data_IF_769164692540
#
_entry.id   IF_769164692540
#
_cell.length_a   1.000
_cell.length_b   1.000
_cell.length_c   1.000
_cell.angle_alpha   90.00
_cell.angle_beta   90.00
_cell.angle_gamma   90.00
#
_symmetry.space_group_name_H-M   'P 1'
#
loop_
_entity.id
_entity.type
_entity.pdbx_description
1 polymer ?
#
# COMPACT_ATOMS: atom_id res chain seq x y z
N UNK A 1 69.75 19.09 -34.59
CA UNK A 1 70.04 18.65 -33.62
C UNK A 1 68.94 18.24 -33.13
N UNK A 2 68.30 16.76 -32.81
CA UNK A 2 68.73 16.19 -32.08
C UNK A 2 66.78 16.33 -31.13
N UNK A 3 65.91 15.75 -31.38
CA UNK A 3 65.13 14.99 -30.32
C UNK A 3 64.84 13.42 -30.74
N UNK A 4 65.68 12.47 -30.19
CA UNK A 4 65.21 11.24 -29.79
C UNK A 4 63.90 11.21 -29.04
N UNK A 5 62.71 10.43 -29.31
CA UNK A 5 61.37 9.82 -28.87
C UNK A 5 62.07 8.57 -27.85
N UNK A 6 62.38 8.86 -26.33
CA UNK A 6 61.99 7.85 -25.71
C UNK A 6 60.75 7.25 -25.62
N UNK A 7 60.84 5.79 -25.96
CA UNK A 7 59.47 5.10 -25.74
C UNK A 7 59.43 4.30 -23.95
N UNK A 8 58.35 4.72 -23.08
CA UNK A 8 58.54 4.13 -21.94
C UNK A 8 57.87 2.59 -21.81
N UNK A 9 58.97 2.21 -21.16
CA UNK A 9 58.75 0.66 -20.99
C UNK A 9 57.86 0.05 -20.16
N UNK A 10 56.92 -1.16 -21.17
CA UNK A 10 55.65 -1.46 -20.91
C UNK A 10 56.30 -2.36 -19.09
N UNK A 11 54.79 -1.64 -18.19
CA UNK A 11 54.86 -2.58 -16.86
C UNK A 11 54.78 -3.77 -17.38
N UNK A 12 55.24 -5.00 -17.12
CA UNK A 12 54.52 -6.39 -16.78
C UNK A 12 54.41 -6.81 -15.92
N UNK A 13 52.35 -7.37 -15.79
CA UNK A 13 51.84 -8.04 -15.25
C UNK A 13 52.13 -8.66 -14.39
N UNK A 14 52.34 -9.16 -13.02
CA UNK A 14 52.71 -10.32 -12.17
C UNK A 14 51.72 -10.82 -12.21
N UNK A 15 51.40 -12.53 -12.47
CA UNK A 15 50.59 -13.10 -12.00
C UNK A 15 50.50 -13.21 -10.63
N UNK A 16 48.46 -13.25 -10.38
CA UNK A 16 48.28 -13.33 -9.12
C UNK A 16 48.59 -14.64 -8.62
N UNK A 17 48.86 -14.14 -7.10
CA UNK A 17 49.24 -15.43 -6.34
C UNK A 17 47.93 -15.24 -4.99
N UNK A 18 47.38 -16.50 -5.03
CA UNK A 18 46.23 -16.79 -4.82
C UNK A 18 46.34 -16.01 -2.52
N UNK A 19 45.17 -15.15 -2.12
CA UNK A 19 45.06 -14.95 -1.32
C UNK A 19 45.52 -15.83 0.06
N UNK A 20 46.72 -15.32 0.87
CA UNK A 20 46.71 -15.99 2.14
C UNK A 20 45.63 -16.55 2.97
N UNK A 21 45.80 -18.26 3.32
CA UNK A 21 44.31 -18.62 4.36
C UNK A 21 43.56 -17.51 5.23
N UNK A 22 44.71 -16.99 6.10
CA UNK A 22 44.70 -16.12 7.49
C UNK A 22 43.66 -14.68 6.41
N UNK A 23 43.90 -14.25 5.15
CA UNK A 23 42.93 -12.94 4.50
C UNK A 23 41.45 -13.64 4.61
N UNK A 24 41.37 -14.82 4.05
CA UNK A 24 40.04 -15.95 3.91
C UNK A 24 38.86 -15.93 5.60
N UNK A 25 40.01 -16.10 6.06
CA UNK A 25 39.85 -16.49 7.38
C UNK A 25 39.14 -15.14 8.26
N UNK A 26 39.95 -13.72 7.84
CA UNK A 26 39.53 -12.23 8.80
C UNK A 26 38.31 -11.90 8.08
N UNK A 27 37.95 -12.31 6.60
CA UNK A 27 36.79 -11.63 5.90
C UNK A 27 36.02 -12.71 5.89
N UNK A 28 35.54 -14.44 6.63
CA UNK A 28 34.46 -14.72 7.12
C UNK A 28 33.99 -14.23 8.55
N UNK A 29 34.86 -14.09 9.18
CA UNK A 29 34.77 -13.67 10.54
C UNK A 29 34.23 -11.91 10.97
N UNK A 30 34.64 -11.01 10.02
CA UNK A 30 34.17 -9.74 9.74
C UNK A 30 32.37 -9.99 8.73
N UNK A 31 32.50 -10.87 8.68
CA UNK A 31 30.74 -11.45 8.19
C UNK A 31 29.52 -11.64 9.14
N UNK A 32 30.54 -12.03 10.08
CA UNK A 32 29.37 -12.81 11.80
C UNK A 32 29.13 -11.08 12.15
N UNK A 33 28.24 -10.94 11.84
CA UNK A 33 27.24 -9.74 12.38
C UNK A 33 26.72 -9.97 14.03
N UNK A 34 27.24 -8.99 14.70
CA UNK A 34 27.11 -9.41 16.25
C UNK A 34 25.74 -9.41 16.65
N UNK A 35 25.10 -10.32 17.62
CA UNK A 35 23.62 -10.04 17.95
C UNK A 35 23.28 -9.11 18.43
N UNK A 36 22.35 -8.16 17.71
CA UNK A 36 22.11 -7.16 18.73
C UNK A 36 21.38 -6.85 19.70
N UNK A 37 21.61 -6.40 20.79
CA UNK A 37 20.93 -6.35 22.35
C UNK A 37 19.62 -6.15 22.21
N UNK A 38 19.04 -7.05 23.05
CA UNK A 38 17.22 -6.95 23.42
C UNK A 38 16.75 -5.90 23.60
N UNK A 39 17.60 -4.93 24.65
CA UNK A 39 17.62 -3.54 25.28
C UNK A 39 17.32 -2.24 23.96
N UNK A 40 18.56 -2.95 23.04
CA UNK A 40 17.95 -1.56 21.46
C UNK A 40 16.83 -1.72 21.07
N UNK A 41 16.05 -2.85 21.15
CA UNK A 41 14.69 -2.90 19.98
C UNK A 41 13.65 -3.07 21.44
N UNK A 42 13.91 -2.41 22.44
CA UNK A 42 12.77 -2.29 23.50
C UNK A 42 12.76 -0.94 23.58
N UNK A 43 13.66 -0.03 24.13
CA UNK A 43 14.10 1.36 23.42
C UNK A 43 13.78 2.08 22.24
N UNK A 44 13.79 1.56 21.42
CA UNK A 44 13.66 1.75 20.03
C UNK A 44 11.50 2.03 19.79
N UNK A 45 11.14 0.99 20.34
CA UNK A 45 10.21 0.59 20.60
C UNK A 45 9.28 1.73 21.32
N UNK A 46 10.22 2.01 22.41
CA UNK A 46 9.53 3.11 23.66
C UNK A 46 9.22 4.40 22.74
N UNK A 47 10.54 4.70 22.06
CA UNK A 47 10.61 5.92 21.52
C UNK A 47 9.72 6.23 20.33
N UNK A 48 9.08 4.76 19.71
CA UNK A 48 8.20 4.97 18.59
C UNK A 48 6.33 5.42 19.34
N UNK A 49 5.94 5.26 20.41
CA UNK A 49 5.12 5.55 21.04
C UNK A 49 5.20 6.69 21.97
N UNK A 50 6.56 7.63 21.98
CA UNK A 50 6.23 8.68 22.33
C UNK A 50 6.56 9.98 21.08
N UNK A 51 6.77 9.49 20.12
CA UNK A 51 6.44 9.94 18.77
C UNK A 51 4.61 10.52 18.59
N UNK A 52 3.99 9.20 18.46
CA UNK A 52 2.98 9.44 18.15
C UNK A 52 2.14 10.24 19.69
N UNK A 53 2.28 10.06 20.70
CA UNK A 53 1.75 10.95 21.40
C UNK A 53 2.36 12.19 21.65
N UNK A 54 3.21 12.25 20.87
CA UNK A 54 3.78 14.11 20.69
C UNK A 54 3.00 14.63 19.86
N UNK A 55 2.65 13.67 19.13
CA UNK A 55 2.14 14.13 17.39
C UNK A 55 0.64 14.61 17.41
N UNK A 56 -0.26 13.77 18.67
CA UNK A 56 -1.55 13.57 18.89
C UNK A 56 -1.56 14.99 20.26
N UNK A 57 -0.48 15.44 21.17
CA UNK A 57 -0.68 16.64 21.89
C UNK A 57 -0.26 17.55 20.76
N UNK A 58 0.70 18.08 20.06
CA UNK A 58 0.91 18.63 18.53
C UNK A 58 -0.28 19.16 18.22
N UNK A 59 -1.16 17.69 17.50
CA UNK A 59 -2.49 17.88 17.03
C UNK A 59 -3.64 18.95 17.98
N UNK A 60 -3.34 18.15 19.03
CA UNK A 60 -4.58 18.41 19.91
C UNK A 60 -4.32 20.55 20.28
N UNK A 61 -3.19 21.01 20.72
CA UNK A 61 -2.36 22.07 20.68
C UNK A 61 -3.04 22.84 19.00
N UNK A 62 -2.54 22.36 18.34
CA UNK A 62 -2.68 23.23 16.95
C UNK A 62 -4.06 23.42 16.92
N UNK A 63 -4.95 22.49 16.99
CA UNK A 63 -6.30 22.51 16.74
C UNK A 63 -6.97 23.38 17.74
N UNK A 64 -6.97 23.17 18.55
CA UNK A 64 -7.74 24.02 20.22
C UNK A 64 -7.70 25.63 19.66
N UNK A 65 -5.75 25.70 19.80
CA UNK A 65 -5.34 26.92 19.51
C UNK A 65 -5.67 27.59 17.87
N UNK A 66 -5.69 27.07 17.52
CA UNK A 66 -6.10 27.52 15.93
C UNK A 66 -7.26 27.80 15.05
N UNK A 67 -8.22 26.89 16.46
CA UNK A 67 -9.78 27.48 15.98
C UNK A 67 -10.19 28.27 16.87
N UNK A 68 -9.16 29.27 17.64
CA UNK A 68 -9.55 30.18 18.59
C UNK A 68 -9.15 31.88 17.56
N UNK A 69 -8.18 31.46 16.42
CA UNK A 69 -7.69 32.26 14.93
C UNK A 69 -9.18 32.12 14.05
N UNK A 70 -9.25 30.88 13.67
CA UNK A 70 -10.37 31.05 12.95
C UNK A 70 -11.24 29.96 13.20
N UNK A 71 -12.38 30.03 13.30
CA UNK A 71 -13.27 29.28 13.66
C UNK A 71 -14.05 27.87 12.70
N UNK A 72 -12.96 28.24 11.23
CA UNK A 72 -13.39 27.29 10.35
C UNK A 72 -12.62 26.17 10.67
N UNK A 73 -11.44 26.09 11.57
CA UNK A 73 -10.80 24.98 11.56
C UNK A 73 -11.87 24.12 12.37
N UNK A 74 -12.76 24.12 13.46
CA UNK A 74 -13.20 23.26 14.04
C UNK A 74 -14.20 22.39 12.93
N UNK A 75 -14.43 22.31 11.68
CA UNK A 75 -14.63 21.52 11.16
C UNK A 75 -14.00 20.71 9.90
N UNK A 76 -12.51 21.53 10.28
CA UNK A 76 -11.77 21.41 8.85
C UNK A 76 -10.16 20.57 9.64
N UNK A 77 -10.47 20.25 11.07
CA UNK A 77 -9.42 19.82 12.06
C UNK A 77 -9.21 19.81 13.20
N UNK A 78 -10.82 18.89 13.40
CA UNK A 78 -11.53 18.73 15.19
C UNK A 78 -9.97 18.21 15.78
N UNK A 79 -10.13 18.82 17.36
CA UNK A 79 -8.96 18.00 18.17
C UNK A 79 -9.34 16.42 18.51
N UNK A 80 -8.11 15.99 18.57
CA UNK A 80 -8.72 14.52 19.06
C UNK A 80 -9.53 14.21 20.03
N UNK A 81 -9.78 15.12 21.14
CA UNK A 81 -10.88 15.32 22.45
C UNK A 81 -12.02 15.39 21.76
N UNK A 82 -12.39 16.29 20.64
CA UNK A 82 -13.58 16.25 20.25
C UNK A 82 -14.09 15.29 19.55
N UNK A 83 -13.18 14.32 18.81
CA UNK A 83 -13.10 13.10 18.18
C UNK A 83 -13.84 12.40 18.64
N UNK A 84 -13.13 12.03 19.98
CA UNK A 84 -13.38 11.26 21.47
C UNK A 84 -14.61 11.19 21.72
N UNK A 85 -15.04 12.51 21.89
CA UNK A 85 -16.20 12.82 22.83
C UNK A 85 -17.77 12.16 21.14
N UNK A 86 -17.88 12.50 20.26
CA UNK A 86 -18.24 12.38 19.21
C UNK A 86 -19.08 11.18 19.14
N UNK A 87 -17.12 10.22 18.85
CA UNK A 87 -17.64 8.76 18.81
C UNK A 87 -18.51 8.37 19.97
N UNK A 88 -17.77 8.75 21.64
CA UNK A 88 -19.22 7.96 22.68
C UNK A 88 -20.21 8.42 22.31
N UNK A 89 -20.45 9.63 22.13
CA UNK A 89 -21.95 9.78 21.70
C UNK A 89 -22.50 9.29 20.94
N UNK A 90 -22.27 8.81 19.49
CA UNK A 90 -22.58 8.57 18.57
C UNK A 90 -22.75 6.92 19.04
N UNK A 91 -21.57 5.98 19.62
CA UNK A 91 -22.11 5.01 20.83
C UNK A 91 -22.71 4.51 21.46
N UNK A 92 -23.13 5.24 22.48
CA UNK A 92 -24.48 5.49 23.27
C UNK A 92 -25.57 5.96 22.55
N UNK A 93 -25.50 6.70 21.11
CA UNK A 93 -26.55 6.82 20.67
C UNK A 93 -27.23 5.57 19.79
N UNK A 94 -26.41 4.21 19.87
CA UNK A 94 -26.77 3.29 18.66
C UNK A 94 -26.27 4.02 17.13
N UNK A 95 -25.72 4.79 17.17
CA UNK A 95 -25.82 5.17 15.27
C UNK A 95 -24.78 4.84 14.53
N UNK A 96 -23.71 4.65 15.67
CA UNK A 96 -22.32 4.34 15.10
C UNK A 96 -22.39 3.21 14.54
N UNK A 97 -23.39 1.95 15.44
CA UNK A 97 -23.47 0.87 14.57
C UNK A 97 -23.77 0.71 13.14
N UNK A 98 -25.15 1.56 13.19
CA UNK A 98 -26.02 1.47 12.15
C UNK A 98 -25.22 1.80 11.23
N UNK A 99 -24.22 3.16 10.86
CA UNK A 99 -23.63 3.39 9.99
C UNK A 99 -22.11 2.36 9.63
N UNK A 100 -21.88 1.59 10.61
CA UNK A 100 -20.99 0.42 10.49
C UNK A 100 -21.43 -0.18 9.29
N UNK A 101 -22.81 -0.76 9.76
CA UNK A 101 -23.36 -2.15 9.17
C UNK A 101 -23.80 -1.40 7.75
N UNK A 102 -24.32 -0.15 7.44
CA UNK A 102 -24.80 0.35 6.10
C UNK A 102 -23.26 0.38 5.74
N UNK A 103 -21.84 0.76 5.84
CA UNK A 103 -20.80 0.34 5.37
C UNK A 103 -20.65 -1.16 4.74
N UNK A 104 -20.75 -1.82 5.92
CA UNK A 104 -20.20 -3.56 5.92
C UNK A 104 -21.15 -3.80 4.89
N UNK A 105 -23.02 -3.82 4.37
CA UNK A 105 -24.10 -3.84 3.42
C UNK A 105 -23.28 -3.58 1.92
N UNK A 106 -22.41 -2.59 1.77
CA UNK A 106 -22.51 -1.95 0.88
C UNK A 106 -20.90 -2.66 0.28
N UNK A 107 -20.16 -3.00 1.13
CA UNK A 107 -18.70 -3.92 0.62
C UNK A 107 -18.95 -5.29 0.26
N UNK A 108 -19.85 -6.08 1.33
CA UNK A 108 -20.34 -7.21 0.42
C UNK A 108 -20.95 -7.53 0.12
N UNK A 109 -22.09 -6.50 -0.44
CA UNK A 109 -22.58 -6.56 -1.66
C UNK A 109 -21.73 -6.60 -3.45
N UNK A 110 -21.19 -5.56 -2.86
CA UNK A 110 -20.20 -4.79 -4.23
C UNK A 110 -19.30 -6.44 -4.10
N UNK A 111 -18.22 -6.91 -3.06
CA UNK A 111 -17.61 -7.61 -2.93
C UNK A 111 -18.12 -9.14 -3.84
N UNK A 112 -18.99 -9.12 -3.22
CA UNK A 112 -19.77 -10.84 -3.14
C UNK A 112 -20.57 -10.65 -5.32
N UNK A 113 -20.97 -9.55 -5.37
CA UNK A 113 -21.18 -9.50 -7.11
C UNK A 113 -19.72 -9.60 -7.42
N UNK A 114 -18.68 -9.02 -7.30
CA UNK A 114 -17.53 -9.13 -7.90
C UNK A 114 -16.89 -10.38 -8.07
N UNK A 115 -16.86 -11.33 -6.63
CA UNK A 115 -16.76 -12.27 -6.68
C UNK A 115 -17.70 -13.37 -7.45
N UNK A 116 -18.71 -13.40 -7.42
CA UNK A 116 -19.66 -13.86 -8.40
C UNK A 116 -19.85 -14.11 -9.63
N UNK A 117 -18.89 -12.89 -10.37
CA UNK A 117 -18.99 -12.72 -11.21
C UNK A 117 -17.19 -12.84 -11.65
N UNK A 118 -16.34 -12.90 -11.09
CA UNK A 118 -15.10 -12.28 -11.31
C UNK A 118 -14.96 -13.81 -11.33
N UNK A 119 -14.74 -14.55 -10.33
CA UNK A 119 -13.89 -15.89 -10.11
C UNK A 119 -14.43 -16.79 -11.55
N UNK A 120 -16.14 -16.89 -12.01
CA UNK A 120 -15.72 -17.59 -13.13
C UNK A 120 -15.18 -17.37 -14.55
N UNK A 121 -15.28 -15.86 -14.53
CA UNK A 121 -14.54 -14.97 -15.54
C UNK A 121 -13.18 -15.82 -15.55
N UNK A 122 -12.73 -15.17 -14.45
CA UNK A 122 -10.85 -15.60 -14.06
C UNK A 122 -10.67 -17.28 -14.16
N UNK A 123 -11.44 -18.07 -13.64
CA UNK A 123 -11.27 -19.41 -14.25
C UNK A 123 -11.41 -20.09 -15.47
N UNK A 124 -12.40 -19.50 -16.33
CA UNK A 124 -12.34 -19.62 -17.69
C UNK A 124 -11.24 -19.04 -18.26
N UNK A 125 -10.69 -17.82 -18.22
CA UNK A 125 -9.72 -17.30 -18.36
C UNK A 125 -7.92 -18.42 -17.93
N UNK A 126 -8.07 -18.95 -16.90
CA UNK A 126 -6.83 -19.94 -16.49
C UNK A 126 -7.08 -21.05 -17.59
N UNK A 127 -7.99 -21.85 -17.53
CA UNK A 127 -8.26 -22.78 -18.34
C UNK A 127 -8.28 -22.71 -20.10
N UNK A 128 -8.58 -21.75 -20.50
CA UNK A 128 -8.41 -21.22 -21.86
C UNK A 128 -7.44 -20.57 -22.29
N UNK A 129 -6.05 -20.74 -22.88
CA UNK A 129 -5.28 -19.75 -23.53
C UNK A 129 -5.89 -18.96 -24.56
N UNK A 130 -7.16 -19.26 -25.23
CA UNK A 130 -7.77 -18.80 -26.47
C UNK A 130 -8.81 -17.87 -26.10
N UNK A 131 -9.54 -18.12 -24.42
CA UNK A 131 -10.36 -17.51 -23.99
C UNK A 131 -9.80 -15.89 -23.47
N UNK A 132 -8.62 -15.96 -22.74
CA UNK A 132 -8.02 -15.64 -22.07
C UNK A 132 -7.44 -14.53 -23.43
N UNK A 133 -6.91 -15.27 -24.63
CA UNK A 133 -6.30 -13.93 -25.73
C UNK A 133 -7.54 -13.19 -25.98
N UNK A 134 -8.81 -13.28 -26.02
CA UNK A 134 -9.45 -12.58 -26.22
C UNK A 134 -9.85 -11.49 -25.11
N UNK A 135 -10.00 -11.80 -24.30
CA UNK A 135 -10.45 -11.31 -22.91
C UNK A 135 -9.00 -10.19 -22.20
N UNK A 136 -8.01 -10.62 -22.55
CA UNK A 136 -7.54 -10.05 -21.83
C UNK A 136 -6.59 -8.75 -22.29
N UNK A 137 -7.08 -8.03 -23.61
CA UNK A 137 -6.99 -6.51 -24.33
C UNK A 137 -7.81 -5.97 -23.90
N UNK A 138 -9.31 -6.14 -23.46
CA UNK A 138 -10.42 -5.26 -22.80
C UNK A 138 -9.87 -5.30 -21.30
N UNK A 139 -8.96 -6.26 -20.43
CA UNK A 139 -9.05 -6.13 -19.01
C UNK A 139 -7.58 -5.08 -19.11
N UNK A 140 -6.63 -5.06 -19.96
CA UNK A 140 -5.49 -4.62 -20.09
C UNK A 140 -5.66 -3.02 -20.31
N UNK A 141 -7.29 -2.51 -21.07
CA UNK A 141 -7.83 -1.54 -21.24
C UNK A 141 -8.55 -0.95 -19.98
N UNK A 142 -9.26 -1.33 -19.35
CA UNK A 142 -9.48 -0.92 -18.21
C UNK A 142 -9.05 -0.55 -16.95
N UNK A 143 -8.12 -1.54 -16.70
CA UNK A 143 -7.63 -1.61 -15.61
C UNK A 143 -6.66 -0.90 -14.94
N UNK A 144 -6.03 0.05 -16.42
CA UNK A 144 -5.38 1.49 -15.66
C UNK A 144 -5.80 2.60 -14.69
N UNK A 145 -7.33 2.57 -15.39
CA UNK A 145 -8.36 3.47 -15.05
C UNK A 145 -8.40 3.44 -13.82
N UNK A 146 -8.44 4.37 -12.38
CA UNK A 146 -8.28 4.58 -11.39
C UNK A 146 -9.97 3.84 -11.28
N UNK A 147 -10.70 3.16 -10.09
CA UNK A 147 -12.01 3.23 -9.97
C UNK A 147 -13.28 4.54 -9.47
N UNK A 148 -12.19 5.40 -8.71
CA UNK A 148 -12.43 6.73 -8.86
C UNK A 148 -12.58 7.59 -10.04
N UNK A 149 -12.26 7.18 -11.27
CA UNK A 149 -12.70 8.14 -12.31
C UNK A 149 -13.77 8.58 -12.67
N UNK A 150 -14.85 6.84 -12.47
CA UNK A 150 -15.92 6.34 -12.69
C UNK A 150 -17.33 7.30 -11.54
N UNK A 151 -16.75 7.95 -10.78
CA UNK A 151 -17.61 8.55 -10.15
C UNK A 151 -18.65 9.12 -10.61
N UNK A 152 -18.35 10.52 -11.77
CA UNK A 152 -19.53 11.11 -12.81
C UNK A 152 -19.92 10.73 -12.96
N UNK A 153 -19.67 9.41 -13.92
CA UNK A 153 -20.87 8.47 -14.73
C UNK A 153 -21.72 7.50 -14.12
N UNK A 154 -21.01 7.13 -12.70
CA UNK A 154 -22.03 6.07 -11.76
C UNK A 154 -23.34 6.87 -11.11
N UNK A 155 -22.73 8.20 -10.83
CA UNK A 155 -24.05 9.44 -10.60
C UNK A 155 -24.43 9.93 -11.67
N UNK A 156 -24.26 9.72 -13.08
CA UNK A 156 -25.20 9.73 -14.22
C UNK A 156 -26.16 8.58 -14.17
N UNK A 157 -25.92 7.84 -13.90
CA UNK A 157 -26.42 5.95 -14.10
C UNK A 157 -27.46 5.91 -12.92
N UNK A 158 -26.72 5.92 -12.06
CA UNK A 158 -27.42 5.63 -10.98
C UNK A 158 -28.46 6.62 -9.25
N UNK A 159 -27.66 7.58 -10.01
CA UNK A 159 -27.89 8.65 -8.88
C UNK A 159 -26.91 8.64 -7.66
N UNK A 160 -27.39 9.68 -6.77
CA UNK A 160 -26.64 10.02 -5.25
C UNK A 160 -26.75 9.05 -4.78
N UNK A 161 -26.34 7.65 -3.90
CA UNK A 161 -26.49 7.06 -3.08
C UNK A 161 -26.14 5.78 -2.85
N UNK A 162 -26.12 4.47 -2.35
CA UNK A 162 -25.69 3.68 -2.20
C UNK A 162 -25.45 2.48 -3.35
N UNK A 163 -26.34 2.36 -4.26
CA UNK A 163 -25.93 1.60 -5.26
C UNK A 163 -24.73 2.61 -6.59
N UNK A 164 -24.92 3.94 -6.07
CA UNK A 164 -23.54 4.50 -7.00
C UNK A 164 -21.97 4.13 -6.09
N UNK A 165 -22.15 3.91 -4.77
CA UNK A 165 -20.98 3.49 -3.96
C UNK A 165 -20.80 2.29 -3.97
N UNK A 166 -21.42 1.09 -4.43
CA UNK A 166 -21.70 0.24 -4.46
C UNK A 166 -20.60 -0.43 -6.09
N UNK A 167 -21.33 0.12 -7.04
CA UNK A 167 -20.80 -0.02 -8.23
C UNK A 167 -19.21 0.64 -8.54
N UNK A 168 -18.90 1.27 -8.09
CA UNK A 168 -17.76 1.79 -7.62
C UNK A 168 -16.48 0.87 -6.72
N UNK A 169 -17.11 0.32 -5.71
CA UNK A 169 -16.61 -1.07 -4.82
C UNK A 169 -16.50 -2.07 -5.73
N UNK A 170 -17.16 -2.16 -6.11
CA UNK A 170 -17.43 -3.22 -7.62
C UNK A 170 -16.49 -3.59 -8.69
N UNK A 171 -15.77 -2.34 -8.88
CA UNK A 171 -15.03 -1.99 -10.12
C UNK A 171 -13.84 -2.16 -9.34
N UNK A 172 -13.51 -2.10 -8.38
CA UNK A 172 -12.13 -1.93 -7.59
C UNK A 172 -12.06 -3.05 -7.29
N UNK A 173 -12.88 -3.68 -6.56
CA UNK A 173 -12.57 -5.39 -6.32
C UNK A 173 -12.67 -6.31 -7.27
N UNK A 174 -13.59 -5.90 -8.99
CA UNK A 174 -13.68 -7.03 -9.48
C UNK A 174 -12.14 -7.86 -10.67
N UNK A 175 -11.36 -6.57 -10.70
CA UNK A 175 -10.35 -7.14 -11.39
C UNK A 175 -9.22 -7.77 -10.62
N UNK A 176 -9.07 -7.58 -9.48
CA UNK A 176 -7.90 -8.11 -9.06
C UNK A 176 -8.72 -9.72 -8.84
N UNK A 177 -10.12 -9.80 -8.26
CA UNK A 177 -10.75 -11.22 -7.92
C UNK A 177 -10.47 -11.66 -9.70
N UNK A 178 -10.87 -11.53 -10.36
CA UNK A 178 -10.62 -12.31 -11.69
C UNK A 178 -8.81 -12.49 -11.83
N UNK A 179 -7.86 -11.48 -11.60
CA UNK A 179 -6.56 -12.15 -12.04
C UNK A 179 -6.11 -12.89 -10.83
N UNK A 180 -6.93 -13.39 -9.84
CA UNK A 180 -6.36 -13.93 -8.55
C UNK A 180 -6.96 -15.62 -8.90
N UNK A 181 -8.02 -15.42 -9.23
CA UNK A 181 -8.85 -16.50 -9.76
C UNK A 181 -7.97 -17.38 -11.05
N UNK A 182 -7.82 -16.49 -11.97
CA UNK A 182 -7.58 -17.20 -13.08
C UNK A 182 -5.90 -17.66 -13.03
N UNK A 183 -4.74 -16.83 -12.00
CA UNK A 183 -3.66 -17.52 -11.54
C UNK A 183 -3.94 -18.43 -10.54
N UNK A 184 -4.61 -18.71 -9.56
CA UNK A 184 -5.14 -20.16 -8.99
C UNK A 184 -5.57 -20.94 -10.09
N UNK A 185 -6.01 -20.73 -10.91
CA UNK A 185 -6.49 -21.94 -11.86
C UNK A 185 -5.72 -22.46 -12.91
N UNK A 186 -4.26 -21.39 -12.60
CA UNK A 186 -2.89 -22.09 -13.67
C UNK A 186 -2.02 -22.59 -13.11
N UNK A 187 -1.84 -22.51 -11.53
CA UNK A 187 -0.81 -23.38 -10.31
C UNK A 187 -1.30 -24.56 -10.46
N UNK A 188 -2.71 -25.25 -10.66
CA UNK A 188 -2.86 -26.87 -10.75
C UNK A 188 -2.86 -27.25 -11.56
#
# INVERSE_FOLDING_TARGET
MQHVVETPARTATQPGTAPAPDAVARITASMVTPPQPRWRRALVRIGHWWLLAAFVVVWEVISVYGQRINPQLDVMMPPPTAVVSAAIDLFQRGVLFTHILDSLKRVLAAVGTATALGVPLGLAMGWSARFRAAVDPVLEFIRPIPPLAWIPLSILWFGIGDMQIVYIIFLAAFFPVVLNSMAGARDV
#
